data_IF_758518783891
#
_entry.id   IF_758518783891
#
_cell.length_a   1.000
_cell.length_b   1.000
_cell.length_c   1.000
_cell.angle_alpha   90.00
_cell.angle_beta   90.00
_cell.angle_gamma   90.00
#
_symmetry.space_group_name_H-M   'P 1'
#
loop_
_entity.id
_entity.type
_entity.pdbx_description
1 polymer ?
#
# COMPACT_ATOMS: atom_id res chain seq x y z
N UNK A 1 13.91 8.18 12.48
CA UNK A 1 12.52 7.31 12.52
C UNK A 1 12.51 6.08 11.41
N UNK A 2 14.00 5.90 10.56
CA UNK A 2 14.93 4.91 9.42
C UNK A 2 15.43 3.75 10.45
N UNK A 3 15.66 4.01 11.43
CA UNK A 3 16.73 2.68 11.69
C UNK A 3 15.63 1.20 12.10
N UNK A 4 14.69 0.98 12.27
CA UNK A 4 14.06 -0.23 11.94
C UNK A 4 14.17 -0.60 10.60
N UNK A 5 13.55 -0.18 9.66
CA UNK A 5 13.29 -0.17 8.25
C UNK A 5 14.79 -0.15 7.41
N UNK A 6 15.54 -0.11 8.03
CA UNK A 6 17.04 -0.26 7.48
C UNK A 6 17.54 -1.80 7.80
N UNK A 7 16.58 -2.49 9.04
CA UNK A 7 17.43 -3.92 9.74
C UNK A 7 16.37 -4.82 9.48
N UNK A 8 15.20 -4.75 8.67
CA UNK A 8 14.17 -5.56 8.22
C UNK A 8 14.61 -5.71 6.75
N UNK A 9 14.81 -7.36 6.19
CA UNK A 9 14.81 -7.59 5.07
C UNK A 9 13.31 -7.18 4.02
N UNK A 10 13.57 -6.61 3.44
CA UNK A 10 12.74 -6.20 2.17
C UNK A 10 11.17 -6.86 2.07
N UNK A 11 12.44 -8.35 1.43
CA UNK A 11 11.12 -8.96 0.52
C UNK A 11 10.25 -9.71 2.01
N UNK A 12 10.52 -9.65 3.25
CA UNK A 12 9.84 -10.08 4.54
C UNK A 12 8.58 -8.87 4.73
N UNK A 13 8.27 -7.99 3.69
CA UNK A 13 7.47 -6.78 4.22
C UNK A 13 6.19 -7.31 3.14
N UNK A 14 4.53 -6.70 3.40
CA UNK A 14 3.85 -6.50 2.49
C UNK A 14 3.05 -5.04 2.30
N UNK A 15 2.75 -4.84 1.50
CA UNK A 15 1.64 -3.83 1.52
C UNK A 15 0.27 -4.13 1.27
N UNK A 16 -0.78 -3.72 1.70
CA UNK A 16 -2.26 -4.11 1.07
C UNK A 16 -3.20 -3.26 0.07
N UNK A 17 -3.60 -3.57 -0.65
CA UNK A 17 -4.28 -2.57 -2.08
C UNK A 17 -5.23 -1.60 -1.40
N UNK A 18 -5.27 -1.38 0.23
CA UNK A 18 -5.43 -0.18 0.90
C UNK A 18 -4.39 0.88 0.65
N UNK A 19 -3.49 0.18 1.22
CA UNK A 19 -1.85 1.47 1.31
C UNK A 19 -1.92 1.87 0.03
N UNK A 20 -2.19 0.87 -0.62
CA UNK A 20 -1.84 1.56 -2.40
C UNK A 20 -2.93 2.77 -2.69
N UNK A 21 -3.86 2.18 -2.20
CA UNK A 21 -4.83 3.00 -2.38
C UNK A 21 -4.40 4.69 -1.79
N UNK A 22 -4.23 4.41 -0.81
CA UNK A 22 -3.93 5.88 0.02
C UNK A 22 -2.79 6.67 -0.26
N UNK A 23 -1.74 5.99 -0.82
CA UNK A 23 -0.78 6.74 -1.19
C UNK A 23 -1.60 7.46 -2.66
N UNK A 24 -1.84 6.48 -3.80
CA UNK A 24 -3.03 6.89 -5.01
C UNK A 24 -3.72 8.70 -4.51
N UNK A 25 -4.40 8.52 -3.39
CA UNK A 25 -5.17 9.84 -3.05
C UNK A 25 -4.61 10.88 -2.22
N UNK A 26 -3.19 10.40 -1.77
CA UNK A 26 -2.37 11.35 -1.35
C UNK A 26 -1.32 12.23 -2.57
N UNK A 27 -1.23 11.62 -3.81
CA UNK A 27 -1.02 12.02 -5.23
C UNK A 27 -1.94 12.74 -5.90
N UNK A 28 -3.04 12.45 -5.57
CA UNK A 28 -4.25 12.83 -6.58
C UNK A 28 -4.19 14.14 -5.96
N UNK A 29 -4.08 14.96 -4.60
CA UNK A 29 -4.13 16.15 -3.84
C UNK A 29 -3.23 17.19 -4.06
N UNK A 30 -2.03 16.96 -4.97
CA UNK A 30 -1.18 17.45 -5.49
C UNK A 30 -1.69 18.38 -6.53
N UNK A 31 -1.11 19.68 -6.51
CA UNK A 31 -1.32 20.38 -7.93
C UNK A 31 -0.48 19.82 -9.11
N UNK A 32 -1.22 19.72 -10.27
CA UNK A 32 -0.47 18.92 -11.56
C UNK A 32 0.42 19.55 -11.65
N UNK A 33 1.55 18.69 -12.20
CA UNK A 33 3.03 19.02 -12.56
C UNK A 33 3.97 17.74 -12.23
N UNK A 34 5.16 18.58 -12.78
CA UNK A 34 6.36 17.13 -12.24
C UNK A 34 6.62 16.61 -11.21
N UNK A 35 5.77 16.98 -9.63
CA UNK A 35 5.88 16.33 -8.88
C UNK A 35 4.76 15.19 -8.92
N UNK A 36 3.49 15.49 -8.87
CA UNK A 36 2.67 14.52 -9.22
C UNK A 36 3.08 13.51 -10.18
N UNK A 37 3.63 14.10 -11.47
CA UNK A 37 3.36 12.69 -12.56
C UNK A 37 5.19 11.32 -11.82
N UNK A 38 5.87 12.47 -11.15
CA UNK A 38 6.87 11.76 -10.96
C UNK A 38 6.46 10.55 -10.02
N UNK A 39 5.79 11.05 -9.07
CA UNK A 39 5.25 10.22 -7.93
C UNK A 39 4.39 9.05 -8.69
N UNK A 40 3.03 9.38 -9.78
CA UNK A 40 2.66 8.46 -10.30
C UNK A 40 3.52 7.23 -11.02
N UNK A 41 4.65 7.84 -11.45
CA UNK A 41 5.52 6.96 -12.22
C UNK A 41 6.04 6.24 -10.76
N UNK A 42 6.24 6.65 -9.72
CA UNK A 42 6.82 5.55 -8.35
C UNK A 42 6.15 5.00 -8.28
N UNK A 43 5.17 5.19 -7.92
CA UNK A 43 4.21 3.77 -7.64
C UNK A 43 3.67 3.11 -8.33
N UNK A 44 3.79 3.86 -9.88
CA UNK A 44 2.76 2.31 -10.79
C UNK A 44 3.85 1.48 -10.97
N UNK A 45 5.16 1.97 -11.24
CA UNK A 45 6.39 1.26 -11.25
C UNK A 45 7.51 0.95 -10.64
N UNK A 46 8.19 1.64 -9.59
CA UNK A 46 9.08 1.48 -9.03
C UNK A 46 8.53 0.24 -7.69
N UNK A 47 7.03 0.93 -6.93
CA UNK A 47 6.96 0.31 -6.03
C UNK A 47 6.02 -1.11 -6.10
N UNK A 48 5.51 -0.97 -7.37
CA UNK A 48 4.98 -2.22 -7.57
C UNK A 48 5.73 -3.11 -7.47
N UNK A 49 6.94 -2.60 -8.83
CA UNK A 49 8.03 -4.02 -8.78
C UNK A 49 8.66 -4.94 -7.61
N UNK A 50 8.85 -3.49 -6.99
CA UNK A 50 9.72 -3.86 -5.53
C UNK A 50 9.16 -4.76 -5.18
N UNK A 51 7.47 -4.41 -4.69
CA UNK A 51 6.90 -5.58 -3.70
C UNK A 51 6.18 -6.49 -4.87
N UNK A 52 6.18 -6.69 -5.93
CA UNK A 52 5.59 -7.80 -6.67
C UNK A 52 5.50 -9.03 -6.12
N UNK A 53 4.27 -9.53 -6.40
CA UNK A 53 3.60 -10.56 -5.63
C UNK A 53 3.41 -10.65 -3.88
N UNK A 54 3.64 -9.24 -3.60
CA UNK A 54 3.60 -8.77 -2.05
C UNK A 54 2.70 -7.94 -1.89
N UNK A 55 1.73 -7.40 -2.41
CA UNK A 55 0.86 -6.57 -2.48
C UNK A 55 -0.74 -7.90 -2.23
N UNK A 56 -1.46 -7.54 -1.38
CA UNK A 56 -2.28 -8.72 -0.79
C UNK A 56 -3.19 -8.01 -1.04
N UNK A 57 -4.09 -8.57 -1.75
CA UNK A 57 -5.48 -7.80 -2.11
C UNK A 57 -6.68 -7.90 -1.00
N UNK A 58 -7.95 -7.24 -1.75
CA UNK A 58 -9.21 -7.81 -0.29
C UNK A 58 -10.20 -8.19 -0.93
N UNK A 59 -9.76 -9.57 -0.73
CA UNK A 59 -10.57 -11.02 -1.11
C UNK A 59 -11.77 -11.23 -0.89
N UNK A 60 -12.82 -12.25 -0.77
CA UNK A 60 -13.71 -12.28 0.10
C UNK A 60 -13.45 -12.61 1.09
N UNK A 61 -12.57 -14.00 1.12
CA UNK A 61 -11.76 -14.39 2.63
C UNK A 61 -11.05 -13.44 3.43
N UNK A 62 -10.85 -12.03 2.97
CA UNK A 62 -10.24 -11.08 3.72
C UNK A 62 -11.74 -9.87 4.24
N UNK A 63 -12.48 -10.06 3.63
CA UNK A 63 -14.05 -9.36 3.54
C UNK A 63 -14.63 -10.23 4.77
N UNK A 64 -14.52 -11.21 4.66
CA UNK A 64 -15.41 -12.27 5.81
C UNK A 64 -14.85 -12.51 7.56
N UNK A 65 -13.35 -12.22 7.43
CA UNK A 65 -12.76 -11.96 8.35
C UNK A 65 -13.10 -10.84 9.11
N UNK A 66 -13.29 -9.80 7.83
CA UNK A 66 -13.08 -8.75 8.59
C UNK A 66 -14.25 -8.32 9.34
N UNK A 67 -15.74 -8.98 8.47
CA UNK A 67 -16.23 -8.74 9.17
C UNK A 67 -16.98 -9.43 10.41
N UNK A 68 -15.99 -10.89 10.42
CA UNK A 68 -16.14 -11.33 12.26
C UNK A 68 -15.27 -10.32 12.91
N UNK A 69 -14.52 -9.72 12.69
CA UNK A 69 -13.77 -8.61 13.47
C UNK A 69 -14.28 -7.48 14.22
N UNK A 70 -14.85 -7.25 13.00
CA UNK A 70 -16.40 -5.41 13.21
C UNK A 70 -17.19 -6.14 14.17
N UNK A 71 -18.22 -6.96 13.70
CA UNK A 71 -18.86 -7.80 15.00
C UNK A 71 -18.73 -8.21 16.07
N UNK A 72 -17.36 -8.52 16.72
CA UNK A 72 -17.07 -8.89 17.75
C UNK A 72 -16.69 -7.76 18.69
N UNK A 73 -16.22 -6.02 17.98
CA UNK A 73 -16.02 -5.09 18.26
C UNK A 73 -17.21 -4.22 18.54
N UNK A 74 -18.31 -4.73 18.29
CA UNK A 74 -19.61 -4.03 18.84
C UNK A 74 -20.20 -4.33 19.72
#
# INVERSE_FOLDING_TARGET
MTNWISHVFENSLYLSVFTMGEIHKGIEKLPDGKKKNGLHRWINKDLKTRFSNRILDFDLHASEKWGELQGKAE
#
